data_IF_619353064368
#
_entry.id   IF_619353064368
#
_cell.length_a   1.000
_cell.length_b   1.000
_cell.length_c   1.000
_cell.angle_alpha   90.00
_cell.angle_beta   90.00
_cell.angle_gamma   90.00
#
_symmetry.space_group_name_H-M   'P 1'
#
loop_
_entity.id
_entity.type
_entity.pdbx_description
1 polymer ?
#
# COMPACT_ATOMS: atom_id res chain seq x y z
N UNK A 1 -8.46 5.58 -0.52
CA UNK A 1 -6.86 5.47 0.25
C UNK A 1 -6.95 3.16 -0.24
N UNK A 2 -5.44 2.88 0.22
CA UNK A 2 -4.99 1.66 0.00
C UNK A 2 -4.42 1.05 1.73
N UNK A 3 -4.22 -0.07 1.56
CA UNK A 3 -3.52 -0.66 2.96
C UNK A 3 -3.39 -2.15 2.19
N UNK A 4 -2.07 -2.71 2.90
CA UNK A 4 -1.99 -4.18 2.83
C UNK A 4 -3.25 -4.99 3.03
N UNK A 5 -3.52 -5.83 2.78
CA UNK A 5 -4.66 -6.92 3.31
C UNK A 5 -4.36 -8.15 3.55
N UNK A 6 -4.08 -7.66 5.17
CA UNK A 6 -3.44 -8.03 6.20
C UNK A 6 -4.22 -9.27 6.58
N UNK A 7 -5.71 -10.02 5.97
CA UNK A 7 -6.18 -10.79 6.29
C UNK A 7 -6.04 -11.67 5.24
N UNK A 8 -5.27 -11.57 4.00
CA UNK A 8 -4.83 -12.41 3.43
C UNK A 8 -3.60 -12.97 3.63
N UNK A 9 -3.04 -11.93 3.79
CA UNK A 9 -1.43 -12.09 4.02
C UNK A 9 -0.55 -11.31 5.30
N UNK A 10 -0.58 -11.79 6.12
CA UNK A 10 -0.52 -10.81 7.72
C UNK A 10 0.98 -10.66 7.81
N UNK A 11 1.58 -11.30 7.60
CA UNK A 11 3.45 -11.77 7.09
C UNK A 11 3.83 -10.46 6.59
N UNK A 12 3.13 -10.53 4.69
CA UNK A 12 3.82 -9.29 4.09
C UNK A 12 2.92 -7.96 4.90
N UNK A 13 1.77 -7.77 5.13
CA UNK A 13 1.32 -6.81 5.91
C UNK A 13 2.73 -6.30 7.07
N UNK A 14 3.00 -6.96 8.21
CA UNK A 14 3.85 -7.04 9.17
C UNK A 14 5.71 -6.20 8.38
N UNK A 15 5.94 -7.44 7.51
CA UNK A 15 6.71 -6.98 6.30
C UNK A 15 7.36 -5.89 5.60
N UNK A 16 5.83 -5.31 5.04
CA UNK A 16 6.05 -3.88 4.73
C UNK A 16 5.72 -2.88 5.61
N UNK A 17 5.11 -2.65 6.56
CA UNK A 17 5.23 -1.82 7.68
C UNK A 17 7.04 -1.72 8.49
N UNK A 18 7.40 -2.91 8.56
CA UNK A 18 8.92 -2.67 9.04
C UNK A 18 9.77 -2.13 8.26
N UNK A 19 9.31 -2.26 6.55
CA UNK A 19 10.42 -1.85 5.67
C UNK A 19 10.04 -0.05 5.66
N UNK A 20 9.11 0.44 5.78
CA UNK A 20 8.74 1.58 6.12
C UNK A 20 9.47 2.18 7.31
N UNK A 21 9.35 1.56 8.28
CA UNK A 21 10.13 2.02 9.61
C UNK A 21 10.85 2.00 9.59
N UNK A 22 11.90 0.84 8.25
CA UNK A 22 13.36 1.20 7.86
C UNK A 22 13.88 2.14 6.81
N UNK A 23 13.10 3.06 6.48
CA UNK A 23 13.25 4.24 5.85
C UNK A 23 12.71 3.77 4.24
N UNK A 24 12.14 2.69 4.22
CA UNK A 24 11.42 2.55 2.68
C UNK A 24 10.03 3.32 2.51
N UNK A 25 10.27 4.12 1.05
CA UNK A 25 9.45 5.35 0.56
C UNK A 25 8.68 4.16 0.09
N UNK A 26 6.97 4.52 0.51
CA UNK A 26 6.40 3.35 -0.31
C UNK A 26 4.86 4.61 -1.39
N UNK A 27 4.61 4.41 -2.53
CA UNK A 27 3.68 4.88 -3.33
C UNK A 27 2.63 4.29 -3.85
N UNK A 28 1.79 4.81 -3.09
CA UNK A 28 0.02 3.84 -3.97
C UNK A 28 -0.22 4.95 -5.27
N UNK A 29 0.17 4.52 -6.46
CA UNK A 29 -0.83 4.85 -8.13
C UNK A 29 -2.03 4.37 -7.89
N UNK A 30 -2.88 5.17 -8.33
CA UNK A 30 -4.28 5.04 -9.25
C UNK A 30 -4.05 4.84 -11.02
N UNK A 31 -4.30 3.90 -11.19
CA UNK A 31 -4.26 3.99 -12.82
C UNK A 31 -5.95 3.56 -13.28
N UNK A 32 -6.33 4.03 -14.24
CA UNK A 32 -7.69 3.54 -15.20
C UNK A 32 -7.48 2.91 -15.96
N UNK A 33 -7.61 1.55 -16.70
CA UNK A 33 -7.91 0.92 -17.68
C UNK A 33 -8.96 0.68 -18.45
N UNK A 34 -8.41 0.93 -19.79
CA UNK A 34 -9.53 0.28 -20.53
C UNK A 34 -8.69 -0.89 -21.64
N UNK A 35 -9.39 -1.53 -21.92
CA UNK A 35 -8.92 -2.41 -22.95
C UNK A 35 -7.81 -1.80 -24.35
N UNK A 36 -7.89 -0.76 -24.54
CA UNK A 36 -6.80 0.11 -25.11
C UNK A 36 -6.09 0.67 -24.66
N UNK A 37 -6.21 1.25 -23.26
CA UNK A 37 -5.25 1.65 -22.50
C UNK A 37 -5.41 1.42 -21.27
N UNK A 38 -3.80 2.15 -20.55
CA UNK A 38 -3.69 2.24 -19.16
C UNK A 38 -3.03 3.62 -18.98
N UNK A 39 -4.02 4.41 -18.23
CA UNK A 39 -3.49 5.89 -17.72
C UNK A 39 -3.29 5.86 -16.16
N UNK A 40 -2.09 6.81 -15.56
CA UNK A 40 -1.71 6.74 -14.83
C UNK A 40 -2.75 8.21 -14.17
N UNK A 41 -3.30 8.03 -12.97
CA UNK A 41 -4.35 9.24 -12.67
C UNK A 41 -3.80 9.86 -11.70
N UNK A 42 -2.93 9.24 -10.93
CA UNK A 42 -2.06 9.99 -9.81
C UNK A 42 -1.71 9.41 -8.66
N UNK A 43 -1.22 9.70 -7.27
CA UNK A 43 -1.16 8.81 -6.28
C UNK A 43 -2.53 9.51 -5.31
N UNK A 44 -2.45 7.88 -4.30
CA UNK A 44 -3.71 7.98 -3.57
C UNK A 44 -2.75 7.44 -1.80
N UNK A 45 -3.88 8.09 -1.45
CA UNK A 45 -3.33 7.92 0.54
C UNK A 45 -3.05 6.46 0.72
N UNK A 46 -1.80 5.69 0.79
CA UNK A 46 -1.33 4.97 1.57
C UNK A 46 -1.66 4.76 3.34
N UNK A 47 -2.29 4.15 4.03
CA UNK A 47 -2.67 3.76 4.96
C UNK A 47 -1.74 2.75 5.77
N UNK A 48 -1.17 3.21 6.60
CA UNK A 48 -0.72 2.03 8.07
C UNK A 48 -1.60 2.07 8.99
N UNK A 49 -2.07 0.86 8.35
CA UNK A 49 -3.37 0.51 10.01
C UNK A 49 -1.97 0.52 11.24
N UNK A 50 -2.42 1.39 12.06
CA UNK A 50 -1.59 1.49 13.15
C UNK A 50 -2.00 0.02 14.47
N UNK A 51 -1.54 -0.83 14.25
CA UNK A 51 -1.18 -1.99 15.77
C UNK A 51 -0.67 -0.94 16.67
N UNK A 52 -1.74 -1.01 17.54
CA UNK A 52 -0.83 -0.46 18.75
C UNK A 52 -0.22 -1.50 19.48
N UNK A 53 1.35 -1.04 19.28
CA UNK A 53 2.46 -1.79 20.36
C UNK A 53 1.68 -1.71 21.64
N UNK A 54 2.15 -3.29 22.22
CA UNK A 54 1.48 -3.84 23.39
C UNK A 54 1.86 -3.27 24.64
#
# INVERSE_FOLDING_TARGET
SVAPADHVDPAYGRALRHAIDAGVTVRAIRARMTIQQMQIDGTVPFFRKYEAAP
#
